data_IF_483655649581
#
_entry.id   IF_483655649581
#
_cell.length_a   1.000
_cell.length_b   1.000
_cell.length_c   1.000
_cell.angle_alpha   90.00
_cell.angle_beta   90.00
_cell.angle_gamma   90.00
#
_symmetry.space_group_name_H-M   'P 1'
#
loop_
_entity.id
_entity.type
_entity.pdbx_description
1 polymer ?
#
# COMPACT_ATOMS: atom_id res chain seq x y z
N UNK A 1 -2.21 10.67 -9.95
CA UNK A 1 -2.31 11.99 -9.77
C UNK A 1 -0.74 12.05 -9.66
N UNK A 2 -0.46 13.25 -10.24
CA UNK A 2 1.31 13.81 -10.27
C UNK A 2 1.59 15.06 -9.56
N UNK A 3 2.93 14.85 -8.52
CA UNK A 3 3.11 15.42 -7.47
C UNK A 3 4.67 14.94 -7.62
N UNK A 4 5.70 16.44 -8.57
CA UNK A 4 7.33 16.48 -7.89
C UNK A 4 7.72 15.25 -9.07
N UNK A 5 6.97 14.81 -9.89
CA UNK A 5 7.45 14.06 -10.77
C UNK A 5 7.15 12.60 -10.56
N UNK A 6 6.90 12.50 -9.39
CA UNK A 6 5.67 11.18 -8.57
C UNK A 6 4.48 10.93 -9.06
N UNK A 7 3.78 9.53 -8.92
CA UNK A 7 2.71 9.66 -9.26
C UNK A 7 2.10 8.67 -8.26
N UNK A 8 0.99 9.41 -7.83
CA UNK A 8 0.22 8.70 -6.52
C UNK A 8 -0.49 8.07 -7.32
N UNK A 9 -0.96 6.36 -6.82
CA UNK A 9 -1.61 5.20 -7.38
C UNK A 9 -2.60 4.84 -6.21
N UNK A 10 -4.04 4.17 -6.61
CA UNK A 10 -4.59 3.42 -5.27
C UNK A 10 -4.66 2.70 -6.04
N UNK A 11 -4.62 1.76 -5.01
CA UNK A 11 -4.91 -0.21 -5.59
C UNK A 11 -5.26 -0.98 -4.09
N UNK A 12 -6.27 -1.11 -3.73
CA UNK A 12 -7.32 -1.34 -3.26
C UNK A 12 -7.36 -0.41 -2.08
N UNK A 13 -6.90 -1.55 -0.93
CA UNK A 13 -6.68 -0.46 0.20
C UNK A 13 -5.30 0.39 0.47
N UNK A 14 -4.40 0.37 -0.43
CA UNK A 14 -3.13 0.86 -0.20
C UNK A 14 -3.19 2.19 -1.56
N UNK A 15 -2.45 3.41 -0.90
CA UNK A 15 -1.60 4.33 -2.08
C UNK A 15 -0.26 3.98 -1.90
N UNK A 16 0.23 4.02 -3.56
CA UNK A 16 1.27 3.63 -3.55
C UNK A 16 1.55 4.44 -4.39
N UNK A 17 3.06 5.51 -3.58
CA UNK A 17 3.95 6.77 -4.57
C UNK A 17 4.67 6.02 -5.42
N UNK A 18 4.39 6.00 -6.96
CA UNK A 18 5.66 5.45 -7.91
C UNK A 18 7.03 6.53 -8.79
N UNK A 19 7.95 6.13 -8.41
CA UNK A 19 8.91 7.16 -8.83
C UNK A 19 9.48 7.46 -10.43
N UNK A 20 9.70 8.26 -10.59
CA UNK A 20 9.11 8.31 -12.37
C UNK A 20 10.38 7.77 -13.13
N UNK A 21 11.38 7.21 -12.63
CA UNK A 21 11.77 6.20 -13.31
C UNK A 21 11.71 4.72 -13.64
N UNK A 22 10.11 4.84 -13.12
CA UNK A 22 9.94 3.31 -12.90
C UNK A 22 9.11 3.34 -14.03
N UNK A 23 9.43 1.93 -14.87
CA UNK A 23 8.80 1.46 -16.21
C UNK A 23 7.47 1.21 -16.00
N UNK A 24 7.06 1.39 -17.11
CA UNK A 24 5.32 1.33 -17.12
C UNK A 24 4.84 -0.13 -16.56
N UNK A 25 5.93 -0.91 -17.21
CA UNK A 25 6.27 -2.76 -16.91
C UNK A 25 5.96 -2.96 -15.51
N UNK A 26 7.52 -2.53 -14.36
CA UNK A 26 6.72 -2.68 -13.18
C UNK A 26 6.42 -1.84 -12.60
N UNK A 27 5.75 -1.00 -13.13
CA UNK A 27 4.61 -0.20 -11.70
C UNK A 27 3.46 -0.66 -12.04
N UNK A 28 3.25 -1.72 -13.15
CA UNK A 28 1.91 -2.27 -13.40
C UNK A 28 2.39 -3.90 -12.93
N UNK A 29 2.90 -4.08 -12.73
CA UNK A 29 3.54 -5.36 -12.26
C UNK A 29 3.24 -5.43 -10.98
N UNK A 30 3.72 -4.05 -10.10
CA UNK A 30 3.92 -4.08 -8.32
C UNK A 30 2.29 -3.55 -8.32
N UNK A 31 1.73 -2.61 -8.78
CA UNK A 31 0.53 -2.39 -8.59
C UNK A 31 -0.64 -3.78 -8.37
N UNK A 32 -0.53 -4.63 -9.76
CA UNK A 32 -1.52 -5.55 -9.99
C UNK A 32 -1.35 -6.94 -8.96
N UNK A 33 0.14 -6.66 -8.78
CA UNK A 33 0.51 -7.64 -7.41
C UNK A 33 0.27 -7.26 -6.22
N UNK A 34 -0.06 -6.33 -5.34
CA UNK A 34 -0.43 -5.50 -4.50
C UNK A 34 -1.76 -6.30 -4.49
N UNK A 35 -2.94 -5.45 -5.80
CA UNK A 35 -4.29 -5.50 -5.88
C UNK A 35 -4.97 -6.67 -5.45
N UNK A 36 -3.55 -7.98 -6.10
CA UNK A 36 -4.47 -9.44 -6.35
C UNK A 36 -3.65 -10.11 -4.96
N UNK A 37 -2.55 -10.09 -4.44
CA UNK A 37 -2.71 -10.46 -3.16
C UNK A 37 -3.49 -9.87 -2.13
N UNK A 38 -4.14 -8.77 -1.79
CA UNK A 38 -4.73 -8.48 -1.30
C UNK A 38 -6.52 -9.64 -1.64
N UNK A 39 -6.97 -8.84 -3.00
CA UNK A 39 -7.68 -9.95 -2.99
C UNK A 39 -7.58 -11.74 -3.22
N UNK A 40 -7.01 -12.07 -2.67
CA UNK A 40 -6.58 -13.58 -2.25
C UNK A 40 -6.57 -13.83 -0.49
N UNK A 41 -5.86 -12.60 0.10
CA UNK A 41 -6.38 -12.67 1.42
C UNK A 41 -7.47 -12.24 2.08
N UNK A 42 -8.42 -11.39 1.07
CA UNK A 42 -9.72 -11.21 1.20
C UNK A 42 -10.45 -12.85 0.84
N UNK A 43 -10.09 -12.93 0.31
CA UNK A 43 -11.04 -14.41 -0.09
C UNK A 43 -10.52 -15.83 0.73
N UNK A 44 -9.23 -15.59 1.42
CA UNK A 44 -8.89 -16.82 2.18
C UNK A 44 -9.61 -16.26 4.17
N UNK A 45 -9.67 -15.23 3.95
CA UNK A 45 -9.80 -14.56 5.56
C UNK A 45 -11.07 -13.84 5.75
N UNK A 46 -12.02 -14.03 5.18
CA UNK A 46 -13.07 -13.34 4.46
C UNK A 46 -12.86 -11.98 4.78
N UNK A 47 -12.33 -11.23 5.34
CA UNK A 47 -12.17 -9.80 5.72
C UNK A 47 -10.74 -9.15 6.36
N UNK A 48 -10.38 -8.12 5.83
CA UNK A 48 -9.10 -7.73 5.88
C UNK A 48 -8.99 -6.91 7.54
N UNK A 49 -10.43 -6.28 8.22
CA UNK A 49 -10.88 -5.73 9.12
C UNK A 49 -10.61 -6.82 10.72
N UNK A 50 -11.28 -7.80 10.11
CA UNK A 50 -12.18 -8.45 11.50
C UNK A 50 -10.77 -9.16 11.92
N UNK A 51 -9.51 -10.12 11.33
CA UNK A 51 -8.27 -10.58 11.78
C UNK A 51 -7.06 -10.37 10.90
N UNK A 52 -6.94 -8.63 11.71
CA UNK A 52 -5.77 -8.02 10.48
C UNK A 52 -4.77 -8.53 10.56
N UNK A 53 -4.13 -9.15 11.42
CA UNK A 53 -2.74 -10.11 11.41
C UNK A 53 -2.40 -11.33 10.69
N UNK A 54 -4.10 -12.09 10.79
CA UNK A 54 -3.71 -13.31 10.08
C UNK A 54 -4.05 -12.97 8.63
N UNK A 55 -4.95 -11.74 8.35
CA UNK A 55 -5.07 -11.65 6.89
C UNK A 55 -3.49 -11.20 6.87
N UNK A 56 -2.69 -10.12 7.02
CA UNK A 56 -1.73 -9.67 6.80
C UNK A 56 -1.10 -10.64 6.60
N UNK A 57 -1.18 -11.60 7.22
CA UNK A 57 0.34 -12.95 6.79
C UNK A 57 -0.32 -13.72 5.81
N UNK A 58 -1.76 -13.60 5.39
CA UNK A 58 -1.92 -14.59 4.15
C UNK A 58 -2.16 -13.27 2.77
N UNK A 59 -2.03 -12.07 3.22
CA UNK A 59 -1.24 -11.17 1.98
C UNK A 59 0.06 -11.23 1.58
N UNK A 60 0.64 -11.06 2.48
CA UNK A 60 1.98 -10.90 2.56
C UNK A 60 2.31 -12.99 1.88
N UNK A 61 2.38 -14.17 2.24
CA UNK A 61 1.92 -14.99 1.56
C UNK A 61 2.07 -15.10 -0.17
N UNK A 62 0.51 -14.93 -0.14
CA UNK A 62 -0.30 -14.55 -1.86
C UNK A 62 1.11 -13.53 -2.29
N UNK A 63 1.33 -11.94 -1.84
CA UNK A 63 2.26 -11.08 -2.47
C UNK A 63 3.88 -11.96 -2.81
N UNK A 64 4.20 -13.03 -1.83
CA UNK A 64 5.55 -13.67 -2.57
C UNK A 64 5.48 -14.81 -3.56
N UNK A 65 4.09 -14.89 -3.42
CA UNK A 65 4.01 -16.03 -4.69
C UNK A 65 3.54 -15.39 -5.72
N UNK A 66 3.66 -14.25 -5.83
CA UNK A 66 3.74 -13.32 -7.02
C UNK A 66 5.16 -13.10 -7.47
N UNK A 67 6.06 -13.53 -6.54
CA UNK A 67 7.75 -13.49 -6.80
C UNK A 67 8.02 -12.02 -6.45
N UNK A 68 7.28 -11.54 -5.19
CA UNK A 68 8.11 -11.21 -4.08
C UNK A 68 8.75 -11.38 -3.16
N UNK A 69 9.76 -10.84 -2.97
CA UNK A 69 10.77 -11.21 -2.06
C UNK A 69 11.09 -9.92 -0.72
N UNK A 70 10.41 -10.75 0.46
CA UNK A 70 10.28 -9.50 1.36
C UNK A 70 11.77 -9.85 2.19
N UNK A 71 12.18 -8.87 1.99
CA UNK A 71 14.38 -8.51 2.52
C UNK A 71 14.15 -7.47 3.78
N UNK A 72 12.95 -7.41 4.53
CA UNK A 72 12.66 -6.62 5.71
C UNK A 72 11.39 -6.59 5.77
N UNK A 73 11.01 -6.65 7.07
CA UNK A 73 9.15 -6.54 7.98
C UNK A 73 9.40 -6.57 9.29
N UNK A 74 8.87 -5.20 9.73
CA UNK A 74 8.53 -5.16 11.37
C UNK A 74 7.24 -5.15 11.34
N UNK A 75 7.07 -5.59 12.46
CA UNK A 75 5.78 -5.01 13.18
C UNK A 75 5.79 -5.29 14.59
N UNK A 76 4.71 -4.08 14.74
CA UNK A 76 4.58 -3.67 16.37
C UNK A 76 2.74 -3.81 16.56
N UNK A 77 3.08 -3.49 17.37
CA UNK A 77 1.03 -4.10 18.28
C UNK A 77 1.53 -3.44 19.76
N UNK A 78 0.15 -2.08 19.47
CA UNK A 78 0.04 -1.08 20.68
C UNK A 78 -0.93 -0.79 20.81
N UNK A 79 -1.13 -0.57 22.27
CA UNK A 79 -3.22 -0.46 22.90
C UNK A 79 -3.55 0.74 22.49
N UNK A 80 -4.26 1.07 21.68
CA UNK A 80 -4.88 2.36 21.03
C UNK A 80 -5.34 3.25 22.13
N UNK A 81 -6.06 2.86 23.46
CA UNK A 81 -6.14 3.60 24.24
C UNK A 81 -5.04 4.67 24.64
N UNK A 82 -3.65 3.94 24.50
CA UNK A 82 -2.80 4.38 25.26
C UNK A 82 -2.19 5.62 24.60
N UNK A 83 -2.50 6.53 23.01
CA UNK A 83 -2.54 7.43 22.52
C UNK A 83 -3.05 8.71 22.57
N UNK A 84 -2.65 10.02 22.53
CA UNK A 84 -3.48 10.98 22.82
C UNK A 84 -4.06 11.50 21.77
N UNK A 85 -3.26 11.64 20.75
CA UNK A 85 -3.94 11.63 19.27
C UNK A 85 -2.93 11.24 18.61
N UNK A 86 -3.91 10.50 17.31
CA UNK A 86 -3.51 9.94 16.10
C UNK A 86 -3.58 10.26 14.59
N UNK A 87 -2.99 10.64 13.59
CA UNK A 87 -3.39 10.62 12.12
C UNK A 87 -3.26 9.82 11.47
N UNK A 88 -4.28 8.77 11.13
CA UNK A 88 -3.89 7.45 10.37
C UNK A 88 -2.84 7.73 9.50
N UNK A 89 -2.38 8.58 8.71
CA UNK A 89 -1.22 8.61 7.67
C UNK A 89 0.27 9.01 8.20
N UNK A 90 0.16 10.06 9.78
CA UNK A 90 1.14 10.17 10.32
C UNK A 90 2.11 9.03 10.11
N UNK A 91 1.96 7.41 11.42
CA UNK A 91 3.22 7.00 11.57
C UNK A 91 3.53 5.96 10.61
N UNK A 92 2.19 5.93 9.46
CA UNK A 92 3.31 5.45 7.91
C UNK A 92 3.88 6.43 7.21
N UNK A 93 3.23 7.29 6.96
CA UNK A 93 4.53 8.49 6.43
C UNK A 93 5.92 9.05 7.40
N UNK A 94 5.83 8.66 9.10
CA UNK A 94 7.15 8.19 9.74
C UNK A 94 8.14 7.63 9.12
N UNK A 95 7.32 6.68 9.08
CA UNK A 95 8.06 5.20 8.78
C UNK A 95 9.17 5.53 7.41
N UNK A 96 8.16 5.60 6.64
CA UNK A 96 7.99 5.93 5.62
C UNK A 96 9.19 6.98 4.58
N UNK A 97 9.33 8.33 5.50
CA UNK A 97 10.93 9.35 5.47
C UNK A 97 11.59 9.19 6.29
N UNK A 98 11.50 7.96 7.36
CA UNK A 98 12.79 7.81 7.89
C UNK A 98 13.66 6.66 7.05
N UNK A 99 12.70 5.37 6.18
CA UNK A 99 13.74 4.92 5.13
C UNK A 99 14.18 5.58 3.93
N UNK A 100 12.74 6.57 3.30
CA UNK A 100 13.54 7.44 1.91
C UNK A 100 13.29 9.16 2.02
N UNK A 101 14.03 9.33 2.77
CA UNK A 101 13.86 10.94 3.00
C UNK A 101 13.67 11.96 2.13
N UNK A 102 13.87 11.40 0.19
CA UNK A 102 13.44 12.35 -0.41
C UNK A 102 12.25 12.15 -1.51
N UNK A 103 11.21 11.05 -0.42
CA UNK A 103 9.91 10.72 -0.93
C UNK A 103 8.92 11.65 -0.29
N UNK A 104 9.44 11.60 0.97
CA UNK A 104 8.35 12.04 2.18
C UNK A 104 7.83 13.29 1.93
N UNK A 105 8.24 14.49 1.25
CA UNK A 105 7.41 15.40 0.70
C UNK A 105 6.45 15.16 -0.31
N UNK A 106 6.89 14.28 -0.82
CA UNK A 106 5.89 13.90 -2.70
C UNK A 106 4.80 12.94 -1.81
N UNK A 107 5.27 12.22 -0.86
CA UNK A 107 3.80 11.72 0.07
C UNK A 107 2.87 12.42 0.73
N UNK A 108 3.56 12.98 1.12
CA UNK A 108 2.61 14.64 1.82
C UNK A 108 2.09 15.27 0.68
N UNK A 109 2.43 15.28 -0.03
CA UNK A 109 1.53 16.40 -1.19
C UNK A 109 1.07 15.26 -2.03
N UNK A 110 1.12 14.19 -1.91
CA UNK A 110 0.20 13.11 -2.50
C UNK A 110 -1.14 12.40 -1.49
N UNK A 111 -1.11 12.74 -0.53
CA UNK A 111 -2.40 12.77 0.40
C UNK A 111 -2.99 14.01 0.83
N UNK A 112 -2.29 15.30 0.49
CA UNK A 112 -2.84 16.27 0.66
C UNK A 112 -3.68 16.47 -1.04
N UNK A 113 -3.20 16.47 -1.90
CA UNK A 113 -4.28 16.28 -3.23
C UNK A 113 -5.02 15.19 -3.30
N UNK A 114 -5.01 14.01 -3.16
CA UNK A 114 -5.86 13.21 -2.93
C UNK A 114 -7.31 13.33 -1.70
N UNK A 115 -7.01 14.27 -0.92
CA UNK A 115 -8.22 14.89 -0.09
C UNK A 115 -8.76 15.94 -0.68
N UNK A 116 -7.90 16.34 -2.05
CA UNK A 116 -8.99 17.14 -2.78
C UNK A 116 -9.69 16.53 -4.20
N UNK A 117 -9.09 15.01 -4.31
CA UNK A 117 -9.90 14.22 -5.54
C UNK A 117 -11.06 13.52 -4.69
N UNK A 118 -12.39 14.04 -4.05
CA UNK A 118 -13.25 13.24 -3.98
C UNK A 118 -13.44 11.61 -4.67
N UNK A 119 -13.29 11.71 -6.05
CA UNK A 119 -13.68 10.21 -6.45
C UNK A 119 -12.42 9.38 -5.84
N UNK A 120 -11.44 9.88 -6.03
CA UNK A 120 -9.95 9.15 -5.66
C UNK A 120 -10.32 8.52 -4.04
N UNK A 121 -10.59 9.36 -3.25
CA UNK A 121 -11.10 9.71 -1.93
C UNK A 121 -11.96 8.96 -1.10
N UNK A 122 -13.42 8.53 -2.06
CA UNK A 122 -14.40 7.51 -2.09
C UNK A 122 -13.93 6.42 -2.65
N UNK A 123 -13.06 6.00 -3.59
CA UNK A 123 -12.42 5.06 -4.00
C UNK A 123 -11.62 4.01 -2.69
N UNK A 124 -10.94 5.20 -2.34
CA UNK A 124 -10.18 4.46 -1.02
C UNK A 124 -10.86 4.08 -0.03
N UNK A 125 -11.70 5.05 0.51
CA UNK A 125 -12.80 4.98 1.62
C UNK A 125 -13.35 3.35 1.72
N UNK A 126 -14.05 3.50 0.23
CA UNK A 126 -14.68 1.28 -0.16
C UNK A 126 -13.38 0.72 0.24
N UNK A 127 -12.07 0.67 -0.05
CA UNK A 127 -11.27 -0.24 0.49
C UNK A 127 -10.82 -0.10 1.90
N UNK A 128 -10.60 0.85 2.45
CA UNK A 128 -9.58 1.41 3.52
C UNK A 128 -10.71 1.41 5.04
N UNK A 129 -12.00 1.52 4.83
CA UNK A 129 -12.98 1.81 5.71
C UNK A 129 -14.44 0.83 5.82
N UNK A 130 -14.18 -0.05 6.78
CA UNK A 130 -15.38 -0.60 7.60
C UNK A 130 -16.67 0.08 8.61
N UNK A 131 -17.37 0.77 8.16
CA UNK A 131 -18.30 1.00 9.82
C UNK A 131 -19.07 -0.24 10.31
N UNK A 132 -19.34 -0.18 11.70
CA UNK A 132 -19.85 -1.17 12.19
C UNK A 132 -20.42 -0.32 13.44
N UNK A 133 -21.50 -0.32 13.26
CA UNK A 133 -22.60 -0.42 13.90
C UNK A 133 -22.19 1.00 14.99
N UNK A 134 -21.46 1.16 16.25
CA UNK A 134 -21.08 2.51 17.26
C UNK A 134 -19.59 2.74 16.88
N UNK A 135 -19.01 2.15 15.92
CA UNK A 135 -17.55 2.13 15.42
C UNK A 135 -16.98 2.17 14.15
N UNK A 136 -15.52 2.78 13.41
CA UNK A 136 -15.46 2.40 12.36
C UNK A 136 -13.67 1.68 12.46
N UNK A 137 -13.63 0.63 11.58
CA UNK A 137 -12.52 -0.32 11.59
C UNK A 137 -11.71 0.48 10.28
N UNK A 138 -10.40 0.82 10.48
CA UNK A 138 -9.95 1.18 9.35
C UNK A 138 -8.68 0.56 8.91
N UNK A 139 -7.98 0.03 7.88
CA UNK A 139 -7.37 -0.56 7.48
C UNK A 139 -6.18 0.15 6.27
N UNK A 140 -5.21 0.83 6.51
CA UNK A 140 -4.46 1.79 5.41
C UNK A 140 -3.08 1.51 5.30
N UNK A 141 -2.44 1.16 3.69
CA UNK A 141 -1.61 1.03 3.69
C UNK A 141 -0.57 2.18 2.82
N UNK A 142 0.23 2.30 2.92
CA UNK A 142 1.29 3.37 2.09
C UNK A 142 2.42 2.42 1.66
N UNK A 143 2.44 3.38 -0.05
CA UNK A 143 3.85 2.05 -0.54
C UNK A 143 4.50 3.60 -1.09
N UNK A 144 5.78 2.82 -1.65
CA UNK A 144 6.71 3.89 -2.47
C UNK A 144 7.40 2.64 -3.41
N UNK A 145 7.19 2.71 -4.43
CA UNK A 145 7.90 2.03 -5.60
C UNK A 145 9.00 2.64 -6.31
N UNK A 146 10.45 1.90 -5.67
CA UNK A 146 11.44 2.90 -6.17
C UNK A 146 11.90 2.69 -7.67
N UNK A 147 12.92 3.72 -8.01
CA UNK A 147 13.35 3.55 -9.24
C UNK A 147 14.14 1.91 -10.01
N UNK A 148 14.40 1.26 -8.36
CA UNK A 148 15.03 0.05 -8.37
C UNK A 148 14.44 -1.63 -8.49
N UNK A 149 12.37 -0.62 -8.60
CA UNK A 149 11.95 -1.71 -8.24
C UNK A 149 11.65 -1.79 -6.91
N UNK A 150 12.43 -1.49 -5.87
CA UNK A 150 12.46 -2.15 -4.66
C UNK A 150 10.70 -1.39 -4.32
N UNK A 151 9.88 -1.80 -3.32
CA UNK A 151 8.40 -1.74 -2.69
C UNK A 151 8.72 -1.43 -1.33
N UNK A 152 9.28 -0.17 -1.14
CA UNK A 152 8.41 0.06 0.43
C UNK A 152 7.10 0.26 0.70
N UNK A 153 6.51 -1.22 2.03
CA UNK A 153 4.94 -0.91 2.21
C UNK A 153 5.24 -0.37 3.80
N UNK A 154 3.88 -0.22 4.38
CA UNK A 154 3.45 0.79 5.40
C UNK A 154 2.45 0.79 5.39
N UNK A 155 1.74 -0.05 6.70
CA UNK A 155 0.19 -0.31 6.53
C UNK A 155 -0.16 -0.49 8.51
N UNK A 156 -1.06 0.71 8.54
CA UNK A 156 -1.53 0.42 9.86
C UNK A 156 -3.44 -0.07 10.01
N UNK A 157 -3.67 -0.53 11.48
CA UNK A 157 -4.60 -1.26 11.45
C UNK A 157 -5.63 -0.40 12.60
N UNK A 158 -6.54 -0.16 12.61
CA UNK A 158 -6.89 0.56 13.71
C UNK A 158 -8.56 0.47 13.98
N UNK A 159 -9.33 0.73 15.32
CA UNK A 159 -10.75 0.76 15.54
C UNK A 159 -10.88 2.54 15.93
N UNK A 160 -12.02 3.19 15.44
CA UNK A 160 -12.30 4.18 16.17
C UNK A 160 -14.00 4.38 16.28
N UNK A 161 -14.77 5.41 17.38
CA UNK A 161 -15.44 6.08 17.50
C UNK A 161 -16.13 7.12 16.78
N UNK A 162 -14.87 8.02 16.41
CA UNK A 162 -15.16 9.20 16.11
C UNK A 162 -15.75 8.95 14.44
N UNK A 163 -16.67 9.92 14.80
CA UNK A 163 -17.16 10.15 13.11
C UNK A 163 -15.83 10.71 12.17
N UNK A 164 -15.68 10.19 11.34
CA UNK A 164 -14.59 10.22 10.36
C UNK A 164 -15.34 11.43 8.56
N UNK A 165 -14.72 12.41 9.24
CA UNK A 165 -14.86 13.50 8.25
C UNK A 165 -14.08 13.11 6.62
N UNK A 166 -14.59 14.26 5.64
CA UNK A 166 -14.31 14.15 4.84
C UNK A 166 -12.56 13.92 4.66
N UNK A 167 -11.87 14.79 5.72
CA UNK A 167 -10.28 14.67 5.91
C UNK A 167 -9.94 13.50 6.75
N UNK A 168 -10.17 12.79 6.51
CA UNK A 168 -9.98 11.65 7.63
C UNK A 168 -8.72 10.70 7.22
N UNK A 169 -8.26 10.89 6.26
CA UNK A 169 -6.84 10.60 5.91
C UNK A 169 -5.57 11.46 7.03
N UNK A 170 -5.99 12.44 6.60
CA UNK A 170 -5.21 13.38 7.98
C UNK A 170 -5.48 14.21 9.20
N UNK A 171 -6.91 14.25 8.95
CA UNK A 171 -7.59 14.57 10.70
C UNK A 171 -6.75 13.77 11.80
N UNK A 172 -6.40 14.31 13.04
CA UNK A 172 -5.85 13.62 13.85
C UNK A 172 -7.23 13.05 14.70
N UNK A 173 -7.26 11.77 14.92
CA UNK A 173 -8.32 11.15 15.98
C UNK A 173 -7.75 11.18 17.49
N UNK A 174 -9.14 11.41 18.20
CA UNK A 174 -8.41 11.72 19.85
C UNK A 174 -8.20 10.18 20.11
N UNK A 175 -7.29 9.38 20.77
CA UNK A 175 -6.46 8.55 21.62
C UNK A 175 -7.88 8.24 22.29
N UNK A 176 -8.94 9.04 22.79
CA UNK A 176 -10.42 8.34 23.67
C UNK A 176 -11.73 7.44 22.65
N UNK A 177 -11.30 8.38 21.50
CA UNK A 177 -12.32 7.46 20.67
C UNK A 177 -11.29 6.21 20.02
N UNK A 178 -10.35 6.07 19.91
CA UNK A 178 -9.27 4.74 19.67
C UNK A 178 -9.85 3.24 20.75
N UNK A 179 -9.85 1.81 19.77
CA UNK A 179 -10.55 1.35 20.32
C UNK A 179 -9.73 -0.42 19.94
N UNK A 180 -9.38 -0.96 21.17
CA UNK A 180 -8.75 -2.54 20.82
C UNK A 180 -7.04 -2.24 20.51
N UNK A 181 -6.10 -2.74 19.57
CA UNK A 181 -5.02 -2.16 19.41
C UNK A 181 -4.88 -1.56 17.67
N UNK A 182 -3.54 -0.62 17.52
CA UNK A 182 -3.07 -0.44 16.85
C UNK A 182 -2.15 -1.46 16.30
N UNK A 183 -2.74 -1.90 15.20
CA UNK A 183 -1.34 -2.54 14.58
C UNK A 183 -0.50 -1.57 13.18
N UNK A 184 0.81 -1.92 13.77
CA UNK A 184 1.55 -1.38 12.71
C UNK A 184 2.36 -2.36 11.73
N UNK A 185 2.65 -2.60 10.71
CA UNK A 185 3.03 -3.27 9.74
C UNK A 185 4.00 -2.66 8.74
N UNK A 186 5.33 -2.95 8.39
CA UNK A 186 5.76 -2.41 7.12
C UNK A 186 7.09 -3.53 6.53
N UNK A 187 7.22 -3.54 5.40
CA UNK A 187 7.62 -4.25 4.68
C UNK A 187 8.72 -3.85 3.60
N UNK A 188 9.94 -4.01 3.20
CA UNK A 188 10.97 -3.81 2.13
C UNK A 188 10.83 -5.14 1.18
N UNK A 189 10.17 -5.00 0.11
CA UNK A 189 10.25 -5.62 -1.10
C UNK A 189 11.07 -5.75 -2.46
N UNK A 190 11.53 -6.80 -3.14
CA UNK A 190 11.92 -6.46 -4.19
C UNK A 190 11.40 -7.18 -5.19
N UNK A 191 11.16 -7.40 -6.63
CA UNK A 191 11.27 -8.82 -7.14
C UNK A 191 12.41 -9.91 -7.45
N UNK A 192 11.79 -11.03 -6.83
CA UNK A 192 12.40 -12.21 -6.84
C UNK A 192 13.37 -12.66 -8.46
N UNK A 193 14.53 -12.69 -8.02
CA UNK A 193 15.44 -12.80 -9.42
C UNK A 193 15.15 -14.39 -10.50
N UNK A 194 13.92 -15.14 -10.14
CA UNK A 194 14.25 -16.32 -10.90
C UNK A 194 12.35 -16.11 -11.75
N UNK A 195 12.16 -14.66 -11.87
CA UNK A 195 11.16 -13.93 -12.60
C UNK A 195 11.71 -13.11 -13.45
N UNK A 196 13.38 -12.73 -13.40
CA UNK A 196 13.51 -11.67 -14.08
C UNK A 196 14.46 -12.36 -15.52
N UNK A 197 14.39 -14.10 -14.87
CA UNK A 197 14.92 -14.94 -15.91
C UNK A 197 14.01 -15.69 -16.91
N UNK A 198 12.91 -15.69 -16.75
CA UNK A 198 11.79 -16.18 -17.15
C UNK A 198 11.15 -15.48 -18.25
N UNK A 199 11.72 -13.59 -18.14
CA UNK A 199 11.42 -12.92 -19.11
C UNK A 199 12.40 -12.70 -20.65
N UNK A 200 13.35 -13.30 -20.76
CA UNK A 200 14.25 -13.69 -21.67
C UNK A 200 13.84 -14.22 -22.86
N UNK A 201 13.27 -15.19 -22.97
CA UNK A 201 12.26 -15.98 -24.17
C UNK A 201 11.14 -15.90 -24.34
N UNK A 202 10.62 -14.42 -24.94
CA UNK A 202 9.36 -14.14 -24.81
C UNK A 202 8.94 -13.61 -26.40
N UNK A 203 10.43 -13.17 -26.86
CA UNK A 203 10.19 -12.48 -28.78
C UNK A 203 11.43 -13.13 -29.01
N UNK A 204 10.74 -14.32 -29.77
CA UNK A 204 11.59 -14.82 -31.05
C UNK A 204 11.58 -13.36 -32.43
N UNK A 205 12.50 -12.64 -32.54
CA UNK A 205 12.63 -12.15 -33.76
C UNK A 205 12.61 -13.04 -35.19
N UNK A 206 11.86 -13.01 -35.68
CA UNK A 206 11.52 -13.27 -36.76
C UNK A 206 12.12 -12.67 -38.22
N UNK A 207 12.79 -13.76 -38.14
CA UNK A 207 13.81 -13.40 -39.23
C UNK A 207 13.33 -12.96 -40.78
N UNK A 208 13.58 -11.67 -41.22
CA UNK A 208 13.21 -10.90 -42.51
C UNK A 208 13.71 -12.43 -43.32
N UNK A 209 12.88 -12.89 -44.05
CA UNK A 209 12.95 -13.82 -45.11
C UNK A 209 13.25 -12.64 -46.45
N UNK A 210 14.63 -13.17 -46.58
CA UNK A 210 15.31 -12.44 -47.84
C UNK A 210 14.73 -13.73 -48.56
N UNK A 211 13.52 -13.30 -49.66
CA UNK A 211 13.57 -13.90 -50.92
C UNK A 211 14.34 -13.53 -51.89
N UNK A 212 15.75 -13.55 -52.46
CA UNK A 212 16.21 -12.94 -53.72
C UNK A 212 16.12 -14.46 -54.54
N UNK A 213 15.45 -14.37 -55.29
CA UNK A 213 15.75 -15.04 -56.94
C UNK A 213 14.56 -14.74 -57.87
#
# INVERSE_FOLDING_TARGET
>A
MDVDGYTMWITGGSLVLVAPQVSERERRHALDSLGQAQLLADGVMSSRFDQHRRWYRAYRNAFGRRGWRVTHSCQSVESAGGRTLLSPTQPLLLWLGSQHAESGEALELGIDSLLLNQPGLAQLSGSALQPRGDFTQLVLELGVLHRDGQLSLCSIALETRATLGADWLKAPLPGATLRGDLYFQSLLAEPAPDLRDNERDGVVRMPASHTLH
#
